data_IF_644677289971
#
_entry.id   IF_644677289971
#
_cell.length_a   1.000
_cell.length_b   1.000
_cell.length_c   1.000
_cell.angle_alpha   90.00
_cell.angle_beta   90.00
_cell.angle_gamma   90.00
#
_symmetry.space_group_name_H-M   'P 1'
#
loop_
_entity.id
_entity.type
_entity.pdbx_description
1 polymer ?
#
# COMPACT_ATOMS: atom_id res chain seq x y z
N UNK A 1 -11.48 -12.04 17.30
CA UNK A 1 -12.58 -11.78 17.08
C UNK A 1 -12.77 -10.90 15.48
N UNK A 2 -13.39 -12.00 14.94
CA UNK A 2 -13.81 -11.59 13.78
C UNK A 2 -14.90 -10.61 13.75
N UNK A 3 -14.75 -9.67 12.97
CA UNK A 3 -15.61 -8.37 13.01
C UNK A 3 -16.68 -8.76 12.41
N UNK A 4 -17.61 -8.07 13.12
CA UNK A 4 -19.25 -8.53 12.73
C UNK A 4 -19.52 -7.52 11.40
N UNK A 5 -18.92 -7.48 11.01
CA UNK A 5 -19.48 -6.60 9.34
C UNK A 5 -20.40 -7.22 8.67
N UNK A 6 -21.80 -6.56 8.35
CA UNK A 6 -22.71 -7.02 7.97
C UNK A 6 -22.28 -7.01 6.39
N UNK A 7 -22.67 -7.62 5.70
CA UNK A 7 -22.61 -8.05 4.64
C UNK A 7 -23.87 -7.23 3.62
N UNK A 8 -23.58 -6.78 2.68
CA UNK A 8 -24.28 -5.21 1.76
C UNK A 8 -25.19 -5.90 1.04
N UNK A 9 -26.51 -6.02 0.97
CA UNK A 9 -27.43 -6.14 0.64
C UNK A 9 -28.06 -5.20 -0.13
N UNK A 10 -28.12 -5.32 -1.43
CA UNK A 10 -29.00 -4.44 -2.45
C UNK A 10 -28.87 -5.18 -3.97
N UNK A 11 -30.05 -5.11 -4.41
CA UNK A 11 -30.71 -5.29 -5.97
C UNK A 11 -30.16 -5.18 -6.85
N UNK A 12 -30.24 -5.63 -8.01
CA UNK A 12 -29.70 -5.52 -8.99
C UNK A 12 -29.82 -3.63 -9.81
N UNK A 13 -31.12 -3.24 -9.35
CA UNK A 13 -31.70 -2.18 -9.74
C UNK A 13 -31.11 -1.08 -9.41
N UNK A 14 -30.68 -1.26 -7.82
CA UNK A 14 -29.72 -0.46 -7.01
C UNK A 14 -28.30 -0.27 -7.56
N UNK A 15 -27.95 -1.34 -7.67
CA UNK A 15 -26.56 -1.29 -7.83
C UNK A 15 -26.49 -0.93 -9.38
N UNK A 16 -27.14 -0.91 -10.42
CA UNK A 16 -27.54 -0.22 -11.83
C UNK A 16 -27.37 1.60 -11.85
N UNK A 17 -28.06 1.74 -10.28
CA UNK A 17 -27.89 2.74 -10.44
C UNK A 17 -27.16 3.96 -9.72
N UNK A 18 -26.51 3.11 -8.67
CA UNK A 18 -25.08 3.66 -8.14
C UNK A 18 -23.72 3.46 -8.93
N UNK A 19 -23.78 2.61 -9.93
CA UNK A 19 -22.57 2.01 -10.38
C UNK A 19 -22.42 2.74 -11.73
N UNK A 20 -21.58 3.06 -12.51
CA UNK A 20 -21.25 3.44 -13.84
C UNK A 20 -21.91 1.99 -14.89
N UNK A 21 -22.01 2.20 -16.10
CA UNK A 21 -22.42 0.74 -17.01
C UNK A 21 -21.09 -0.49 -16.78
N UNK A 22 -19.62 0.25 -16.72
CA UNK A 22 -18.47 -0.21 -17.15
C UNK A 22 -18.29 -1.05 -15.79
N UNK A 23 -18.16 0.20 -14.17
CA UNK A 23 -18.35 -0.62 -13.20
C UNK A 23 -18.81 -1.95 -12.63
N UNK A 24 -20.38 -1.83 -13.43
CA UNK A 24 -21.30 -2.43 -12.76
C UNK A 24 -21.40 -3.92 -13.77
N UNK A 25 -20.61 -3.87 -14.94
CA UNK A 25 -20.18 -4.83 -16.00
C UNK A 25 -19.03 -5.60 -15.38
N UNK A 26 -17.97 -4.84 -14.64
CA UNK A 26 -16.89 -5.95 -14.10
C UNK A 26 -17.38 -6.20 -12.86
N UNK A 27 -17.97 -5.80 -12.04
CA UNK A 27 -18.02 -5.76 -10.44
C UNK A 27 -19.38 -6.78 -10.51
N UNK A 28 -20.64 -6.99 -11.29
CA UNK A 28 -21.53 -7.25 -10.76
C UNK A 28 -22.02 -8.83 -12.12
N UNK A 29 -21.28 -8.50 -13.02
CA UNK A 29 -21.31 -9.46 -14.08
C UNK A 29 -19.64 -10.09 -15.07
N UNK A 30 -18.69 -10.11 -13.95
CA UNK A 30 -17.66 -10.81 -13.75
C UNK A 30 -17.27 -10.33 -14.93
N UNK A 31 -17.21 -8.89 -15.58
CA UNK A 31 -16.30 -8.53 -16.69
C UNK A 31 -14.72 -8.12 -16.11
N UNK A 32 -14.02 -8.24 -17.39
CA UNK A 32 -12.88 -7.84 -17.12
C UNK A 32 -12.56 -6.55 -18.02
N UNK A 33 -12.02 -5.40 -17.64
CA UNK A 33 -11.13 -3.99 -18.52
C UNK A 33 -10.30 -4.54 -19.55
N UNK A 34 -10.23 -3.93 -20.53
CA UNK A 34 -9.16 -4.41 -21.28
C UNK A 34 -7.54 -3.80 -20.65
N UNK A 35 -6.58 -4.39 -20.90
CA UNK A 35 -4.98 -4.08 -20.34
C UNK A 35 -5.01 -2.89 -20.40
N UNK A 36 -4.10 -2.01 -19.94
CA UNK A 36 -3.73 -0.28 -19.97
C UNK A 36 -4.85 0.21 -20.40
N UNK A 37 -6.08 0.26 -20.36
CA UNK A 37 -7.00 1.32 -20.55
C UNK A 37 -7.85 1.91 -18.81
N UNK A 38 -7.32 1.20 -17.66
CA UNK A 38 -7.95 1.00 -16.69
C UNK A 38 -7.44 2.78 -15.52
N UNK A 39 -7.93 3.50 -14.70
CA UNK A 39 -7.46 4.80 -14.21
C UNK A 39 -6.31 4.52 -13.28
N UNK A 40 -6.23 3.05 -12.96
CA UNK A 40 -5.34 2.90 -11.99
C UNK A 40 -4.32 1.93 -11.98
N UNK A 41 -3.73 1.72 -13.39
CA UNK A 41 -2.52 0.60 -13.90
C UNK A 41 -1.33 0.80 -13.37
N UNK A 42 -0.75 2.04 -13.72
CA UNK A 42 0.31 3.41 -13.30
C UNK A 42 0.28 3.84 -12.37
N UNK A 43 -0.62 4.21 -11.50
CA UNK A 43 -1.04 4.89 -10.79
C UNK A 43 0.27 4.69 -9.06
N UNK A 44 0.94 5.91 -8.85
CA UNK A 44 2.40 5.77 -7.75
C UNK A 44 1.99 6.49 -6.64
N UNK A 45 0.86 7.13 -6.79
CA UNK A 45 0.58 7.64 -5.59
C UNK A 45 -0.10 7.07 -4.04
N UNK A 46 0.62 7.39 -3.10
CA UNK A 46 0.51 6.82 -1.63
C UNK A 46 -1.09 6.93 -1.34
N UNK A 47 -1.58 5.79 -1.16
CA UNK A 47 -3.06 5.76 -0.72
C UNK A 47 -3.70 4.44 -0.87
N UNK A 48 -5.22 4.35 -0.78
CA UNK A 48 -5.81 2.69 -0.47
C UNK A 48 -7.11 3.00 -1.71
N UNK A 49 -6.80 1.83 -1.76
CA UNK A 49 -7.63 1.28 -2.91
C UNK A 49 -8.79 0.95 -2.17
N UNK A 50 -10.08 1.21 -2.58
CA UNK A 50 -11.26 0.88 -1.97
C UNK A 50 -12.35 0.25 -3.08
N UNK A 51 -13.00 -0.89 -2.14
CA UNK A 51 -14.22 -1.49 -3.21
C UNK A 51 -15.32 -0.04 -3.89
N UNK A 52 -14.82 0.00 -5.39
CA UNK A 52 -16.36 1.48 -5.69
C UNK A 52 -17.33 0.76 -5.07
N UNK A 53 -17.86 -0.35 -4.92
CA UNK A 53 -19.48 -0.46 -4.40
C UNK A 53 -19.83 -0.13 -3.09
N UNK A 54 -18.74 -0.53 -2.16
CA UNK A 54 -18.90 -0.83 -0.78
C UNK A 54 -18.66 0.41 0.40
N UNK A 55 -17.08 0.93 -0.21
CA UNK A 55 -16.22 1.77 0.04
C UNK A 55 -14.73 1.10 0.95
N UNK A 56 -15.72 -0.54 0.59
CA UNK A 56 -14.24 -1.22 1.52
C UNK A 56 -12.93 -1.05 1.65
N UNK A 57 -11.71 -0.80 2.17
CA UNK A 57 -10.41 -0.81 1.84
C UNK A 57 -10.22 -2.56 1.70
N UNK A 58 -9.57 -1.96 0.59
CA UNK A 58 -9.13 -3.91 -0.18
C UNK A 58 -7.31 -3.79 -0.16
N UNK A 59 -6.98 -2.98 -1.00
CA UNK A 59 -5.20 -3.00 -0.90
C UNK A 59 -4.85 -1.69 -0.71
N UNK A 60 -3.58 -1.73 0.02
CA UNK A 60 -2.66 -0.23 -0.25
C UNK A 60 -2.02 -0.75 -1.49
N UNK A 61 -1.56 1.05 -1.62
CA UNK A 61 0.01 1.16 -2.47
C UNK A 61 1.14 0.55 -2.40
N UNK A 62 1.45 0.45 -1.06
CA UNK A 62 3.14 -0.38 -0.46
C UNK A 62 2.90 -1.76 -1.21
N UNK A 63 1.85 -2.55 -1.28
CA UNK A 63 1.40 -3.55 -2.16
C UNK A 63 1.13 -3.92 -3.45
N UNK A 64 1.24 -2.62 -3.96
CA UNK A 64 0.88 -2.41 -5.60
C UNK A 64 2.55 -2.60 -6.27
N UNK A 65 2.44 -3.04 -7.28
CA UNK A 65 3.92 -3.43 -8.10
C UNK A 65 3.75 -3.15 -9.88
N UNK A 66 4.22 -3.10 -10.40
CA UNK A 66 4.82 -2.95 -12.21
C UNK A 66 4.68 -4.78 -12.39
N UNK A 67 3.67 -5.51 -12.69
CA UNK A 67 3.64 -6.69 -13.71
C UNK A 67 3.37 -6.40 -14.87
N UNK A 68 3.41 -5.46 -15.43
CA UNK A 68 3.51 -5.21 -17.17
C UNK A 68 2.43 -6.33 -17.34
N UNK A 69 1.28 -6.54 -16.83
CA UNK A 69 0.17 -6.96 -17.56
C UNK A 69 -0.60 -5.88 -17.82
N UNK A 70 -0.84 -4.71 -17.33
CA UNK A 70 -1.61 -3.71 -18.14
C UNK A 70 -3.09 -3.33 -16.56
N UNK A 71 -3.13 -3.97 -15.85
CA UNK A 71 -3.81 -4.11 -15.14
C UNK A 71 -3.34 -3.78 -13.11
N UNK A 72 -3.61 -3.34 -12.45
CA UNK A 72 -3.43 -3.08 -11.09
C UNK A 72 -3.38 -4.04 -10.56
N UNK A 73 -1.68 -4.70 -10.24
CA UNK A 73 -0.93 -5.72 -9.50
C UNK A 73 -0.59 -5.21 -7.45
N UNK A 74 -1.54 -6.15 -6.79
CA UNK A 74 -1.21 -5.93 -5.47
C UNK A 74 -0.23 -7.48 -4.87
N UNK A 75 0.67 -7.36 -4.05
CA UNK A 75 1.23 -8.92 -3.65
C UNK A 75 0.68 -9.19 -2.63
N UNK A 76 -0.42 -8.65 -2.11
CA UNK A 76 -1.51 -8.76 -0.35
C UNK A 76 -2.38 -8.27 -0.69
N UNK A 77 -3.75 -8.27 0.07
CA UNK A 77 -4.67 -7.48 0.27
C UNK A 77 -4.07 -6.45 1.80
N UNK A 78 -5.06 -5.65 1.89
CA UNK A 78 -4.81 -4.65 2.85
C UNK A 78 -5.49 -5.72 4.61
N UNK A 79 -6.50 -6.18 4.44
CA UNK A 79 -6.65 -7.40 5.52
C UNK A 79 -6.70 -8.97 5.11
N UNK A 80 -6.46 -9.58 5.33
CA UNK A 80 -7.24 -11.26 4.96
C UNK A 80 -8.50 -11.44 4.92
N UNK A 81 -9.43 -10.73 5.56
CA UNK A 81 -10.38 -10.77 5.42
C UNK A 81 -11.45 -9.84 4.91
N UNK A 82 -10.45 -8.80 4.08
CA UNK A 82 -11.40 -7.85 3.12
C UNK A 82 -11.93 -8.80 2.13
N UNK A 83 -11.06 -9.41 1.32
CA UNK A 83 -11.47 -9.82 -0.27
C UNK A 83 -11.71 -11.73 0.43
N UNK A 84 -12.74 -11.80 -0.25
CA UNK A 84 -12.78 -13.99 -0.41
C UNK A 84 -12.19 -14.36 -1.85
N UNK A 85 -12.22 -15.70 -2.02
CA UNK A 85 -11.60 -16.32 -3.34
C UNK A 85 -12.16 -17.32 -3.63
N UNK A 86 -12.61 -17.57 -4.89
CA UNK A 86 -13.61 -18.00 -5.24
C UNK A 86 -13.07 -19.07 -6.66
N UNK A 87 -12.69 -20.47 -6.71
CA UNK A 87 -12.46 -21.01 -8.01
C UNK A 87 -13.32 -20.37 -9.16
N UNK A 88 -12.60 -20.16 -10.44
CA UNK A 88 -13.39 -19.48 -11.57
C UNK A 88 -13.23 -20.91 -12.36
N UNK A 89 -14.07 -20.90 -12.93
CA UNK A 89 -13.89 -22.25 -14.37
C UNK A 89 -14.12 -21.95 -15.60
N UNK A 90 -14.94 -20.37 -15.90
CA UNK A 90 -14.87 -20.10 -16.89
C UNK A 90 -13.96 -19.97 -17.76
N UNK A 91 -14.54 -20.05 -19.38
CA UNK A 91 -13.49 -20.13 -20.64
C UNK A 91 -12.85 -21.78 -20.50
N UNK A 92 -12.79 -22.73 -20.11
CA UNK A 92 -11.79 -23.73 -19.80
C UNK A 92 -10.59 -23.79 -19.56
N UNK A 93 -10.42 -22.26 -18.66
CA UNK A 93 -9.50 -22.14 -18.01
C UNK A 93 -9.88 -22.11 -16.07
N UNK A 94 -8.42 -22.94 -15.28
CA UNK A 94 -9.02 -22.79 -13.95
C UNK A 94 -8.31 -21.37 -13.53
N UNK A 95 -9.01 -20.09 -12.83
CA UNK A 95 -8.59 -19.30 -12.02
C UNK A 95 -9.17 -19.07 -10.96
N UNK A 96 -8.66 -18.33 -9.76
CA UNK A 96 -8.91 -18.11 -8.87
C UNK A 96 -9.49 -16.50 -8.58
N UNK A 97 -10.74 -16.87 -8.96
CA UNK A 97 -11.60 -15.59 -8.63
C UNK A 97 -11.25 -14.47 -7.37
N UNK A 98 -10.97 -12.93 -7.06
CA UNK A 98 -11.40 -12.72 -5.77
C UNK A 98 -12.31 -11.54 -5.65
N UNK A 99 -13.05 -11.64 -4.66
CA UNK A 99 -14.80 -10.99 -4.80
C UNK A 99 -13.89 -10.25 -3.27
N UNK A 100 -15.12 -8.77 -3.10
CA UNK A 100 -15.37 -8.33 -2.11
C UNK A 100 -16.07 -9.12 -1.01
N UNK A 101 -15.44 -9.21 0.28
CA UNK A 101 -16.21 -9.69 0.88
C UNK A 101 -17.20 -9.48 2.01
N UNK A 102 -17.35 -8.13 1.56
CA UNK A 102 -18.23 -7.36 2.20
C UNK A 102 -19.66 -7.19 1.09
N UNK A 103 -19.27 -6.97 -0.19
CA UNK A 103 -20.48 -7.40 -1.34
C UNK A 103 -20.43 -7.74 -2.29
N UNK A 104 -19.72 -9.14 -2.52
CA UNK A 104 -19.76 -9.92 -3.30
C UNK A 104 -19.69 -9.34 -4.69
N UNK A 105 -18.87 -8.08 -5.11
CA UNK A 105 -18.44 -7.55 -6.28
C UNK A 105 -17.14 -8.15 -6.33
N UNK A 106 -16.98 -8.68 -8.01
CA UNK A 106 -16.46 -9.20 -8.83
C UNK A 106 -15.00 -7.98 -8.99
N UNK A 107 -13.72 -8.09 -8.47
CA UNK A 107 -12.54 -7.62 -8.27
C UNK A 107 -11.73 -8.04 -9.42
N UNK A 108 -11.45 -8.96 -9.37
CA UNK A 108 -10.19 -9.86 -10.43
C UNK A 108 -9.81 -10.75 -10.15
N UNK A 109 -8.86 -11.43 -10.38
CA UNK A 109 -8.24 -12.75 -10.63
C UNK A 109 -7.02 -12.50 -9.52
N UNK A 110 -6.64 -13.58 -8.81
CA UNK A 110 -5.25 -13.68 -7.90
C UNK A 110 -4.68 -14.88 -8.63
N UNK A 111 -2.88 -14.97 -8.84
CA UNK A 111 -2.20 -15.81 -9.51
C UNK A 111 -1.21 -15.99 -8.96
N UNK A 112 -0.48 -17.50 -8.93
CA UNK A 112 0.69 -17.87 -8.07
C UNK A 112 2.10 -17.58 -8.53
N UNK A 113 1.80 -16.52 -9.44
CA UNK A 113 3.50 -16.22 -10.14
C UNK A 113 3.46 -14.55 -9.56
N UNK A 114 3.30 -14.21 -7.96
CA UNK A 114 3.48 -12.80 -7.55
C UNK A 114 4.81 -12.82 -7.14
N UNK A 115 5.71 -12.04 -6.36
CA UNK A 115 6.84 -12.24 -5.99
C UNK A 115 6.79 -12.28 -4.66
N UNK A 116 8.07 -12.31 -4.00
CA UNK A 116 8.00 -12.73 -2.64
C UNK A 116 7.93 -11.83 -1.87
N UNK A 117 7.04 -11.97 -0.29
CA UNK A 117 6.81 -13.82 0.15
C UNK A 117 6.00 -14.23 0.15
N UNK A 118 4.83 -13.15 -0.16
CA UNK A 118 3.71 -14.02 -0.86
C UNK A 118 3.66 -15.20 -2.07
N UNK A 119 4.64 -14.52 -3.13
CA UNK A 119 3.89 -15.59 -4.51
C UNK A 119 3.17 -15.60 -5.03
N UNK A 120 1.75 -14.40 -4.68
CA UNK A 120 0.98 -14.62 -5.09
C UNK A 120 0.39 -12.65 -5.88
N UNK A 121 0.26 -12.69 -6.65
CA UNK A 121 -0.49 -11.73 -7.71
C UNK A 121 -1.72 -11.41 -8.21
N UNK A 122 -2.27 -10.28 -7.41
CA UNK A 122 -3.82 -9.91 -6.93
C UNK A 122 -4.01 -8.94 -8.29
N UNK A 123 -4.48 -9.63 -9.33
CA UNK A 123 -4.71 -8.59 -10.61
C UNK A 123 -5.92 -7.87 -10.37
N UNK A 124 -6.13 -6.90 -10.55
CA UNK A 124 -7.52 -6.34 -10.48
C UNK A 124 -7.87 -5.61 -11.16
N UNK A 125 -9.09 -5.28 -11.53
CA UNK A 125 -9.92 -4.12 -12.84
C UNK A 125 -9.64 -3.30 -11.88
N UNK A 126 -9.11 -1.88 -12.21
CA UNK A 126 -8.92 -0.66 -12.45
C UNK A 126 -10.78 0.14 -11.77
N UNK A 127 -11.47 -0.51 -12.63
CA UNK A 127 -13.16 0.09 -12.57
C UNK A 127 -13.74 -0.50 -11.48
N UNK A 128 -13.05 -1.85 -10.94
CA UNK A 128 -13.49 -2.76 -9.54
C UNK A 128 -12.97 -1.50 -8.14
N UNK A 129 -12.22 -0.97 -8.51
CA UNK A 129 -11.55 0.02 -7.35
C UNK A 129 -11.35 1.22 -7.48
N UNK A 130 -11.41 2.39 -6.44
CA UNK A 130 -11.47 3.35 -5.89
C UNK A 130 -10.47 3.82 -5.34
N UNK A 131 -9.94 4.86 -5.77
CA UNK A 131 -8.11 5.70 -5.16
C UNK A 131 -8.61 6.68 -4.39
N UNK A 132 -7.90 6.65 -2.87
CA UNK A 132 -8.50 7.70 -1.99
C UNK A 132 -6.73 7.76 -2.08
N UNK A 133 -6.34 9.04 -1.95
CA UNK A 133 -4.74 9.65 -1.98
C UNK A 133 -4.82 9.66 -0.44
N UNK A 134 -3.41 9.18 0.06
CA UNK A 134 -2.86 9.79 1.54
C UNK A 134 -3.28 11.21 1.69
N UNK A 135 -3.43 11.42 1.76
CA UNK A 135 -3.37 12.90 3.22
C UNK A 135 -2.02 12.84 3.93
N UNK A 136 -1.09 14.03 3.17
CA UNK A 136 0.00 14.22 3.89
C UNK A 136 -0.27 14.41 5.55
N UNK A 137 -1.53 14.85 6.13
CA UNK A 137 -1.95 14.70 7.11
C UNK A 137 -2.94 13.42 7.63
N UNK A 138 -3.37 12.32 7.16
CA UNK A 138 -4.80 11.59 7.56
C UNK A 138 -3.96 10.21 7.22
N UNK A 139 -2.45 10.11 7.84
CA UNK A 139 -2.37 8.20 7.74
C UNK A 139 -2.86 7.51 9.01
N UNK A 140 -3.58 6.93 9.14
CA UNK A 140 -3.92 5.99 9.98
C UNK A 140 -3.09 5.09 10.71
N UNK A 141 -1.62 5.10 9.73
CA UNK A 141 -0.21 3.82 9.65
C UNK A 141 0.63 4.88 9.84
N UNK A 142 0.22 6.36 10.11
CA UNK A 142 1.83 7.03 10.73
C UNK A 142 2.40 6.88 11.88
N UNK A 143 3.24 5.83 11.99
CA UNK A 143 4.27 5.16 13.47
C UNK A 143 5.16 6.41 13.15
N UNK A 144 5.39 7.05 14.57
CA UNK A 144 6.75 8.16 14.21
C UNK A 144 7.63 7.66 13.83
N UNK A 145 8.63 7.89 12.73
CA UNK A 145 9.62 7.72 12.38
C UNK A 145 10.57 7.42 13.70
N UNK A 146 11.53 6.07 13.75
CA UNK A 146 12.46 5.58 14.14
C UNK A 146 13.14 5.48 12.96
N UNK A 147 14.39 6.66 12.83
CA UNK A 147 15.46 6.52 12.88
C UNK A 147 16.15 6.96 11.77
N UNK A 148 16.58 8.14 11.15
CA UNK A 148 17.45 8.59 10.30
C UNK A 148 18.25 9.78 11.06
N UNK A 149 18.74 9.54 11.77
CA UNK A 149 19.81 10.28 12.51
C UNK A 149 21.06 11.10 11.06
N UNK A 150 20.26 11.75 10.62
CA UNK A 150 21.39 12.78 9.75
C UNK A 150 22.79 13.37 10.30
N UNK A 151 23.88 12.95 9.27
CA UNK A 151 24.73 13.65 9.60
C UNK A 151 25.15 15.24 9.60
N UNK A 152 25.26 16.13 10.34
CA UNK A 152 25.57 17.57 10.51
C UNK A 152 26.30 17.60 11.80
N UNK A 153 28.02 18.12 11.51
CA UNK A 153 28.64 19.26 12.33
C UNK A 153 28.71 19.81 11.51
N UNK A 154 28.20 21.33 11.58
CA UNK A 154 29.11 22.40 10.96
C UNK A 154 28.17 23.64 12.01
N UNK A 155 29.44 23.82 12.98
CA UNK A 155 29.32 25.29 13.43
C UNK A 155 30.69 26.25 13.07
N UNK A 156 30.31 27.21 12.51
CA UNK A 156 31.41 28.32 12.64
C UNK A 156 31.33 29.05 13.27
N UNK A 157 32.54 30.47 13.48
CA UNK A 157 32.46 31.53 14.15
C UNK A 157 32.32 31.60 15.58
N UNK A 158 33.28 31.76 16.28
CA UNK A 158 34.29 32.74 16.70
C UNK A 158 34.81 34.02 17.53
N UNK A 159 35.93 34.22 18.40
CA UNK A 159 35.95 35.14 19.25
C UNK A 159 37.60 35.09 19.89
N UNK A 160 38.10 35.95 19.76
CA UNK A 160 39.22 36.32 20.78
C UNK A 160 40.35 35.34 21.19
N UNK A 161 41.36 35.80 21.05
CA UNK A 161 42.30 36.89 21.33
C UNK A 161 43.27 36.67 22.06
N UNK A 162 44.95 36.98 21.75
CA UNK A 162 46.24 36.90 22.22
C UNK A 162 46.23 36.77 24.55
N UNK A 163 47.55 35.82 24.11
CA UNK A 163 48.63 36.11 24.97
C UNK A 163 49.60 35.38 25.38
N UNK A 164 50.33 35.68 25.27
CA UNK A 164 51.95 35.04 25.98
C UNK A 164 52.26 34.63 27.57
N UNK A 165 52.16 33.50 27.63
CA UNK A 165 54.34 33.40 28.52
C UNK A 165 54.05 32.02 29.38
N UNK A 166 55.52 31.11 29.13
CA UNK A 166 55.37 30.13 29.87
C UNK A 166 55.60 30.29 31.71
N UNK A 167 56.36 29.30 32.29
CA UNK A 167 57.13 28.41 32.10
C UNK A 167 57.10 27.32 33.11
N UNK A 168 57.63 25.81 32.51
CA UNK A 168 57.99 25.06 33.95
C UNK A 168 57.46 24.71 34.98
N UNK A 169 57.46 23.39 34.90
CA UNK A 169 57.47 22.82 36.43
C UNK A 169 58.11 21.42 35.90
N UNK A 170 59.29 20.14 35.77
CA UNK A 170 59.45 19.54 35.61
C UNK A 170 59.80 18.39 37.26
N UNK A 171 59.35 17.22 37.16
CA UNK A 171 59.45 16.41 38.10
C UNK A 171 60.80 16.09 39.54
N UNK A 172 60.21 16.21 40.19
CA UNK A 172 60.78 15.18 41.37
C UNK A 172 62.09 15.74 41.97
N UNK A 173 62.21 16.01 42.96
CA UNK A 173 63.35 16.10 44.09
C UNK A 173 63.84 14.35 44.32
N UNK A 174 65.72 14.50 45.32
CA UNK A 174 65.93 13.32 45.14
C UNK A 174 65.70 12.63 46.95
N UNK A 175 66.62 11.87 47.05
CA UNK A 175 67.67 11.39 48.11
C UNK A 175 67.41 9.51 48.78
N UNK A 176 68.69 9.17 48.96
CA UNK A 176 68.88 8.42 49.91
C UNK A 176 68.73 6.99 50.06
N UNK A 177 69.08 5.85 49.55
CA UNK A 177 70.66 4.87 50.67
C UNK A 177 70.90 4.11 49.29
#
# INVERSE_FOLDING_TARGET
MTDGRKKVEKTDAEWRAQLSPEQYRITRKQGTERAFTGEYWDTKEPGVYRCVCCGEPLFDRQTKYDSGTGWPSFSAPLDPGAVETREDRSLFMRRTEVLCARCDAHLGHVFPDGPRPTGLRYCMNSAALDFEAADAAGDPRAEPDAGAAGTEIGDAAGAGGAESTGPDAAASDPADR
#
